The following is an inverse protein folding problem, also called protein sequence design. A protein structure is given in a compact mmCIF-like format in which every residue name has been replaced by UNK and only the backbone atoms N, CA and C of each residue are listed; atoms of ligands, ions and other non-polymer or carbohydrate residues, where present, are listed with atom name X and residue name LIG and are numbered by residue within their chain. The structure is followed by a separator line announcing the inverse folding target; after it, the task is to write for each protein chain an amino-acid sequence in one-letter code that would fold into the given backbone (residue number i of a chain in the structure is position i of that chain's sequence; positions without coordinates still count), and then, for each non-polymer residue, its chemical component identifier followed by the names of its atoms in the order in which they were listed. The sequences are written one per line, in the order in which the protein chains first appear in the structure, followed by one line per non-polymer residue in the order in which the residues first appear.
data_IF_606858474085
#
_entry.id   IF_606858474085
#
_cell.length_a   1.000
_cell.length_b   1.000
_cell.length_c   1.000
_cell.angle_alpha   90.00
_cell.angle_beta   90.00
_cell.angle_gamma   90.00
#
_symmetry.space_group_name_H-M   'P 1'
#
loop_
_entity.id
_entity.type
_entity.pdbx_description
1 polymer ?
#
# COMPACT_ATOMS: atom_id res chain seq x y z
N UNK A 1 7.55 13.73 -5.17
CA UNK A 1 6.38 13.12 -4.24
C UNK A 1 5.85 11.94 -5.04
N UNK A 2 5.06 12.38 -6.32
CA UNK A 2 4.46 11.18 -7.30
C UNK A 2 4.92 11.15 -8.01
N UNK A 3 6.38 11.55 -8.25
CA UNK A 3 7.12 10.55 -9.32
C UNK A 3 7.87 9.54 -8.93
N UNK A 4 8.37 9.59 -7.62
CA UNK A 4 8.54 8.54 -6.52
C UNK A 4 7.46 6.82 -6.11
N UNK A 5 6.55 7.70 -6.07
CA UNK A 5 4.96 6.82 -6.02
C UNK A 5 4.94 6.23 -7.26
N UNK A 6 5.00 6.74 -8.20
CA UNK A 6 5.03 6.43 -9.88
C UNK A 6 6.31 5.37 -10.21
N UNK A 7 7.24 5.44 -9.87
CA UNK A 7 8.14 4.84 -9.93
C UNK A 7 7.85 3.54 -9.18
N UNK A 8 7.39 3.50 -7.71
CA UNK A 8 7.08 2.40 -6.51
C UNK A 8 5.88 1.31 -7.39
N UNK A 9 4.55 2.30 -8.26
CA UNK A 9 3.62 1.32 -8.73
C UNK A 9 4.40 0.18 -10.13
N UNK A 10 5.57 1.02 -11.28
CA UNK A 10 6.05 0.51 -12.17
C UNK A 10 6.96 -0.96 -11.49
N UNK A 11 7.64 -1.23 -10.10
CA UNK A 11 8.25 -1.92 -9.90
C UNK A 11 7.53 -3.18 -8.52
N UNK A 12 6.30 -2.70 -8.02
CA UNK A 12 5.70 -3.58 -7.45
C UNK A 12 4.70 -4.64 -8.52
N UNK A 13 4.91 -5.69 -8.47
CA UNK A 13 4.00 -7.00 -8.91
C UNK A 13 4.81 -6.89 -10.31
N UNK A 14 5.54 -6.16 -10.97
CA UNK A 14 6.71 -6.77 -12.31
C UNK A 14 8.37 -7.38 -11.69
N UNK A 15 8.70 -6.93 -10.35
CA UNK A 15 10.02 -7.28 -9.49
C UNK A 15 9.61 -8.20 -8.53
N UNK A 16 10.38 -9.11 -8.24
CA UNK A 16 10.41 -9.90 -6.73
C UNK A 16 10.46 -9.39 -5.93
N UNK A 17 9.15 -9.80 -4.77
CA UNK A 17 9.05 -9.05 -3.27
C UNK A 17 10.38 -8.48 -2.93
N UNK A 18 11.30 -9.52 -3.17
CA UNK A 18 12.83 -9.05 -2.56
C UNK A 18 13.37 -8.00 -2.86
N UNK A 19 13.09 -7.70 -3.87
CA UNK A 19 13.95 -6.91 -4.29
C UNK A 19 13.29 -5.62 -4.72
N UNK A 20 11.94 -5.76 -4.05
CA UNK A 20 11.30 -4.19 -4.65
C UNK A 20 11.43 -3.38 -2.93
N UNK A 21 12.02 -1.85 -3.25
CA UNK A 21 12.81 -0.94 -2.07
C UNK A 21 11.80 -0.37 -1.04
N UNK A 22 11.76 0.31 0.12
CA UNK A 22 10.89 1.07 -0.04
C UNK A 22 11.42 2.46 -0.21
N UNK A 23 10.10 3.60 -1.00
CA UNK A 23 10.10 4.65 -0.68
C UNK A 23 10.16 5.52 0.36
N UNK A 24 11.08 6.10 0.63
CA UNK A 24 11.24 6.85 1.92
C UNK A 24 11.31 8.27 2.01
N UNK A 25 10.94 9.14 2.95
CA UNK A 25 11.03 10.81 2.66
C UNK A 25 11.25 10.89 4.22
N UNK A 26 12.55 11.88 4.05
CA UNK A 26 12.55 12.40 5.93
C UNK A 26 11.39 13.66 6.14
N UNK A 27 11.25 13.15 6.91
CA UNK A 27 10.00 13.90 7.86
C UNK A 27 10.56 15.23 8.01
N UNK A 28 9.90 15.93 8.05
CA UNK A 28 10.74 17.97 8.67
C UNK A 28 10.79 17.77 10.24
N UNK A 29 11.48 18.69 10.62
CA UNK A 29 11.28 18.53 12.15
C UNK A 29 12.42 17.28 13.09
N UNK A 30 13.30 16.54 11.98
CA UNK A 30 13.34 15.17 12.47
C UNK A 30 12.55 14.37 13.27
N UNK A 31 11.20 14.45 12.79
CA UNK A 31 10.19 13.13 12.69
C UNK A 31 10.87 11.86 11.96
N UNK A 32 11.94 11.75 11.21
CA UNK A 32 12.31 10.22 10.89
C UNK A 32 12.56 9.85 9.53
N UNK A 33 12.19 9.03 9.23
CA UNK A 33 11.65 7.86 7.82
C UNK A 33 10.85 7.84 7.92
N UNK A 34 9.61 8.33 7.02
CA UNK A 34 8.59 8.07 6.61
C UNK A 34 8.23 7.01 5.47
N UNK A 35 8.30 5.52 5.51
CA UNK A 35 8.25 5.07 4.10
C UNK A 35 6.70 5.42 3.73
N UNK A 36 6.54 5.90 2.20
CA UNK A 36 5.62 6.11 1.35
C UNK A 36 5.22 4.76 0.04
N UNK A 37 4.15 4.42 0.22
CA UNK A 37 3.23 3.53 -0.40
C UNK A 37 2.50 3.54 -1.34
N UNK A 38 2.44 3.63 -2.43
CA UNK A 38 0.93 3.55 -3.55
C UNK A 38 -0.12 3.08 -2.83
N UNK A 39 -1.44 3.86 -3.27
CA UNK A 39 -3.13 3.74 -2.95
C UNK A 39 -3.04 2.45 -2.73
N UNK A 40 -3.30 1.28 -2.39
CA UNK A 40 -4.16 0.28 -2.49
C UNK A 40 -5.38 -0.03 -1.93
N UNK A 41 -5.31 0.57 -1.00
CA UNK A 41 -6.59 0.05 0.10
C UNK A 41 -7.45 1.41 -0.90
N UNK A 42 -8.81 1.02 -1.04
CA UNK A 42 -9.66 1.82 -1.93
C UNK A 42 -10.71 2.33 -0.44
N UNK A 43 -11.40 1.63 -0.08
CA UNK A 43 -12.72 1.68 0.80
C UNK A 43 -12.43 0.48 2.15
N UNK A 44 -12.98 0.69 2.80
CA UNK A 44 -13.48 0.23 4.45
C UNK A 44 -14.51 0.20 5.06
N UNK A 45 -15.07 -0.88 4.45
CA UNK A 45 -16.36 -1.46 5.13
C UNK A 45 -16.57 -2.12 6.42
N UNK A 46 -17.37 -2.82 7.10
CA UNK A 46 -17.41 -3.33 8.70
C UNK A 46 -16.92 -4.60 8.07
N UNK A 47 -17.09 -5.28 7.27
CA UNK A 47 -17.02 -6.78 6.61
C UNK A 47 -16.53 -7.02 5.76
N UNK A 48 -15.91 -6.01 4.38
CA UNK A 48 -15.24 -5.78 3.81
C UNK A 48 -14.37 -4.78 3.40
N UNK A 49 -12.97 -5.19 3.33
CA UNK A 49 -12.02 -3.63 2.86
C UNK A 49 -11.85 -3.82 0.69
N UNK A 50 -11.85 -3.09 0.44
CA UNK A 50 -11.71 -3.01 -1.19
C UNK A 50 -10.63 -2.51 -1.53
N UNK A 51 -9.31 -3.57 -1.69
CA UNK A 51 -8.42 -3.54 -2.08
C UNK A 51 -7.90 -3.28 -3.88
N UNK A 52 -7.10 -2.84 -4.24
CA UNK A 52 -6.72 -2.33 -5.61
C UNK A 52 -5.51 -3.22 -5.68
N UNK A 53 -5.19 -4.57 -6.76
CA UNK A 53 -4.15 -4.91 -6.65
C UNK A 53 -2.82 -4.68 -7.83
N UNK A 54 -2.06 -4.90 -8.39
CA UNK A 54 -0.66 -4.09 -9.26
C UNK A 54 -1.50 -4.30 -10.24
N UNK A 55 -2.44 -4.78 -10.87
CA UNK A 55 -2.60 -5.31 -12.18
C UNK A 55 -4.34 -4.05 -12.24
N UNK A 56 -4.30 -3.46 -11.53
CA UNK A 56 -5.08 -2.33 -11.17
C UNK A 56 -7.35 -3.06 -11.25
N UNK A 57 -6.57 -4.32 -10.75
CA UNK A 57 -7.66 -5.49 -10.30
C UNK A 57 -8.06 -4.88 -8.84
N UNK A 58 -9.58 -4.65 -9.00
CA UNK A 58 -10.30 -4.08 -7.06
C UNK A 58 -10.75 -5.39 -6.96
N UNK A 59 -10.45 -5.78 -5.67
CA UNK A 59 -10.66 -7.31 -5.33
C UNK A 59 -10.99 -6.81 -3.84
N UNK A 60 -12.20 -7.74 -3.15
CA UNK A 60 -13.03 -7.59 -1.62
C UNK A 60 -12.35 -8.53 -0.66
N UNK A 61 -11.62 -7.92 0.49
CA UNK A 61 -10.79 -8.60 1.38
C UNK A 61 -12.08 -8.82 2.55
N UNK A 62 -11.84 -10.06 3.23
CA UNK A 62 -12.85 -10.01 4.45
C UNK A 62 -12.15 -9.20 5.34
N UNK A 63 -13.32 -8.34 5.98
CA UNK A 63 -12.30 -7.17 7.14
C UNK A 63 -12.65 -8.25 8.56
N UNK A 64 -11.40 -8.89 8.84
CA UNK A 64 -11.68 -9.67 10.20
C UNK A 64 -12.11 -9.17 11.59
N UNK A 65 -13.03 -8.74 11.38
CA UNK A 65 -13.80 -8.42 12.63
C UNK A 65 -14.59 -9.60 13.19
N UNK A 66 -14.17 -10.81 13.78
CA UNK A 66 -15.01 -11.66 14.67
C UNK A 66 -14.98 -11.30 15.69
N UNK A 67 -15.56 -9.92 15.90
CA UNK A 67 -15.74 -9.56 17.75
C UNK A 67 -16.32 -10.90 18.30
N UNK A 68 -15.33 -11.92 19.01
CA UNK A 68 -15.82 -12.79 19.70
C UNK A 68 -15.07 -14.18 19.95
N UNK A 69 -13.90 -13.92 21.18
CA UNK A 69 -13.06 -14.26 22.05
C UNK A 69 -12.79 -13.57 23.13
#
# INVERSE_FOLDING_TARGET
MDDGIKIMEKLRGYTSGLAVPSYIINAPCGYGKTPVLPQYILDRGEKHVSLRTWEHRVIKYPNGQESGA
#
